data_IF_025170935593
#
_entry.id   IF_025170935593
#
_cell.length_a   1.000
_cell.length_b   1.000
_cell.length_c   1.000
_cell.angle_alpha   90.00
_cell.angle_beta   90.00
_cell.angle_gamma   90.00
#
_symmetry.space_group_name_H-M   'P 1'
#
loop_
_entity.id
_entity.type
_entity.pdbx_description
1 polymer ?
#
# COMPACT_ATOMS: atom_id res chain seq x y z
N UNK A 1 19.04 16.11 14.19
CA UNK A 1 17.33 16.29 13.67
C UNK A 1 16.82 15.81 12.22
N UNK A 2 17.46 17.18 12.23
CA UNK A 2 16.80 17.48 10.67
C UNK A 2 17.29 16.47 9.47
N UNK A 3 18.25 15.82 9.63
CA UNK A 3 18.89 14.81 8.60
C UNK A 3 18.29 13.59 8.62
N UNK A 4 18.17 12.95 10.18
CA UNK A 4 16.96 11.52 10.31
C UNK A 4 15.40 12.22 9.50
N UNK A 5 14.97 12.70 10.14
CA UNK A 5 13.68 13.17 10.19
C UNK A 5 13.61 13.07 8.20
N UNK A 6 14.45 13.96 7.72
CA UNK A 6 14.54 13.58 6.00
C UNK A 6 15.12 11.99 5.36
N UNK A 7 15.45 11.38 5.53
CA UNK A 7 15.69 10.16 5.73
C UNK A 7 14.99 9.64 5.40
N UNK A 8 13.87 9.52 6.84
CA UNK A 8 12.48 8.52 6.89
C UNK A 8 11.72 8.64 5.74
N UNK A 9 11.38 9.98 6.02
CA UNK A 9 10.77 10.89 5.07
C UNK A 9 10.81 10.07 3.19
N UNK A 10 12.00 10.08 2.88
CA UNK A 10 12.81 9.32 1.82
C UNK A 10 12.10 7.72 1.59
N UNK A 11 12.81 7.20 2.71
CA UNK A 11 12.32 5.85 3.06
C UNK A 11 10.98 5.49 2.59
N UNK A 12 10.18 6.54 3.75
CA UNK A 12 9.03 6.04 3.41
C UNK A 12 8.26 6.13 2.42
N UNK A 13 8.75 7.56 1.36
CA UNK A 13 7.94 7.81 0.21
C UNK A 13 7.97 6.41 -1.07
N UNK A 14 9.44 5.70 -0.44
CA UNK A 14 9.75 4.55 -1.01
C UNK A 14 8.89 3.28 -0.88
N UNK A 15 8.78 3.16 0.14
CA UNK A 15 8.28 2.15 0.67
C UNK A 15 6.61 2.54 0.71
N UNK A 16 5.82 3.48 -0.05
CA UNK A 16 4.13 4.08 -0.45
C UNK A 16 4.27 3.76 -1.61
N UNK A 17 5.48 4.07 -2.45
CA UNK A 17 5.70 3.64 -3.72
C UNK A 17 5.71 2.80 -4.34
N UNK A 18 6.52 1.73 -3.68
CA UNK A 18 6.19 -0.02 -3.67
C UNK A 18 4.67 -0.39 -3.41
N UNK A 19 4.34 -0.13 -1.96
CA UNK A 19 2.72 -0.77 -1.77
C UNK A 19 2.11 -0.79 -2.80
N UNK A 20 1.70 0.66 -3.17
CA UNK A 20 0.71 1.33 -4.09
C UNK A 20 1.23 0.13 -6.09
N UNK A 21 2.42 0.35 -6.18
CA UNK A 21 2.76 -0.88 -7.34
C UNK A 21 2.48 -2.24 -6.98
N UNK A 22 2.65 -3.12 -5.61
CA UNK A 22 2.17 -3.98 -5.41
C UNK A 22 0.76 -3.99 -5.33
N UNK A 23 0.71 -3.27 -4.64
CA UNK A 23 -1.32 -3.03 -4.65
C UNK A 23 -2.41 -3.18 -6.36
N UNK A 24 -1.33 -2.47 -7.76
CA UNK A 24 -1.60 -2.63 -8.69
C UNK A 24 -1.37 -3.77 -9.49
N UNK A 25 -0.57 -4.78 -8.81
CA UNK A 25 -0.16 -5.86 -9.65
C UNK A 25 -1.10 -6.78 -9.07
N UNK A 26 -1.17 -7.09 -7.65
CA UNK A 26 -2.31 -8.00 -6.78
C UNK A 26 -4.01 -7.59 -7.86
N UNK A 27 -3.81 -6.68 -8.11
CA UNK A 27 -5.45 -5.89 -8.62
C UNK A 27 -5.44 -6.94 -10.18
N UNK A 28 -4.07 -6.63 -11.31
CA UNK A 28 -4.29 -7.20 -11.81
C UNK A 28 -4.92 -8.48 -12.21
N UNK A 29 -3.89 -9.42 -11.31
CA UNK A 29 -3.79 -10.68 -10.60
C UNK A 29 -5.39 -11.09 -10.44
N UNK A 30 -6.09 -10.56 -9.79
CA UNK A 30 -7.09 -10.70 -9.09
C UNK A 30 -7.82 -10.96 -10.41
N UNK A 31 -8.17 -9.96 -11.04
CA UNK A 31 -9.30 -9.58 -12.78
C UNK A 31 -8.34 -10.64 -13.42
N UNK A 32 -7.81 -11.48 -13.91
CA UNK A 32 -6.34 -12.88 -14.45
C UNK A 32 -7.18 -13.82 -14.25
N UNK A 33 -7.32 -13.87 -12.44
CA UNK A 33 -7.64 -15.55 -11.82
C UNK A 33 -9.65 -15.25 -12.36
N UNK A 34 -10.04 -14.13 -12.17
CA UNK A 34 -11.40 -14.35 -12.03
C UNK A 34 -11.80 -15.06 -13.85
N UNK A 35 -11.52 -14.99 -14.26
CA UNK A 35 -11.73 -15.12 -15.77
C UNK A 35 -12.02 -16.67 -16.09
N UNK A 36 -11.65 -17.66 -15.48
CA UNK A 36 -11.14 -18.73 -15.47
C UNK A 36 -11.45 -19.44 -14.01
N UNK A 37 -12.16 -21.00 -14.34
CA UNK A 37 -13.37 -21.82 -13.41
C UNK A 37 -13.77 -21.46 -11.76
N UNK A 38 -15.36 -21.00 -11.75
CA UNK A 38 -15.97 -19.70 -11.26
C UNK A 38 -15.44 -19.82 -9.12
N UNK A 39 -15.84 -20.72 -9.02
CA UNK A 39 -15.86 -20.58 -7.15
C UNK A 39 -14.73 -20.16 -6.47
N UNK A 40 -13.53 -21.66 -6.59
CA UNK A 40 -12.62 -21.28 -6.09
C UNK A 40 -11.78 -19.84 -6.34
N UNK A 41 -11.61 -19.61 -7.77
CA UNK A 41 -10.89 -18.54 -8.30
C UNK A 41 -11.63 -17.29 -7.82
N UNK A 42 -12.98 -17.28 -7.34
CA UNK A 42 -13.86 -15.28 -6.96
C UNK A 42 -13.07 -15.79 -5.57
N UNK A 43 -13.33 -16.95 -4.29
CA UNK A 43 -12.31 -16.75 -3.25
C UNK A 43 -11.01 -16.31 -3.33
N UNK A 44 -10.07 -16.62 -4.43
CA UNK A 44 -9.21 -16.27 -4.28
C UNK A 44 -8.46 -15.14 -4.72
N UNK A 45 -9.77 -14.65 -5.94
CA UNK A 45 -9.44 -13.19 -6.13
C UNK A 45 -9.92 -11.98 -4.75
N UNK A 46 -11.18 -12.64 -4.49
CA UNK A 46 -11.45 -11.33 -3.10
C UNK A 46 -10.50 -11.80 -1.90
N UNK A 47 -9.79 -12.55 -1.70
CA UNK A 47 -8.33 -12.60 -0.91
C UNK A 47 -7.37 -11.73 -1.11
N UNK A 48 -6.81 -11.92 -2.41
CA UNK A 48 -6.00 -10.96 -2.89
C UNK A 48 -6.50 -9.61 -2.90
N UNK A 49 -7.94 -8.94 -3.67
CA UNK A 49 -8.43 -7.96 -3.08
C UNK A 49 -8.15 -7.05 -1.63
N UNK A 50 -8.73 -8.20 -0.74
CA UNK A 50 -8.28 -7.61 0.58
C UNK A 50 -7.24 -7.40 0.94
N UNK A 51 -5.81 -8.18 0.92
CA UNK A 51 -4.72 -7.79 0.72
C UNK A 51 -4.40 -6.90 0.20
N UNK A 52 -4.71 -6.23 -0.81
CA UNK A 52 -4.17 -5.00 -2.11
C UNK A 52 -4.84 -4.07 -1.08
N UNK A 53 -6.10 -4.30 -0.44
CA UNK A 53 -6.98 -3.04 0.38
C UNK A 53 -5.96 -2.82 1.09
N UNK A 54 -5.30 -3.61 2.19
CA UNK A 54 -4.84 -3.62 3.40
C UNK A 54 -2.85 -2.97 3.16
N UNK A 55 -2.64 -2.73 2.10
CA UNK A 55 -1.68 -2.19 1.32
C UNK A 55 -1.73 -0.96 0.74
N UNK A 56 -2.54 -0.78 0.04
CA UNK A 56 -3.16 0.97 0.16
C UNK A 56 -3.77 1.71 1.35
N UNK A 57 -3.91 0.71 2.63
CA UNK A 57 -4.28 1.91 3.70
C UNK A 57 -3.69 1.72 3.99
N UNK A 58 -2.32 0.45 4.48
CA UNK A 58 -1.19 0.40 5.12
C UNK A 58 -0.57 2.07 4.84
N UNK A 59 0.33 2.18 3.13
CA UNK A 59 0.04 3.49 2.58
C UNK A 59 0.00 4.58 2.92
N UNK A 60 -1.60 4.07 3.11
CA UNK A 60 -2.05 5.67 3.69
C UNK A 60 -1.52 5.80 5.08
N UNK A 61 -1.85 5.49 5.76
CA UNK A 61 -1.76 5.32 7.54
C UNK A 61 -0.42 5.86 7.36
N UNK A 62 0.40 4.86 7.15
CA UNK A 62 1.85 5.67 6.35
C UNK A 62 2.04 6.89 6.45
N UNK A 63 1.35 7.88 5.52
CA UNK A 63 1.24 8.85 4.61
C UNK A 63 0.80 10.18 5.97
N UNK A 64 -0.43 9.74 6.43
CA UNK A 64 -0.54 10.17 7.49
C UNK A 64 -0.10 10.21 8.69
N UNK A 65 0.86 9.10 9.06
CA UNK A 65 1.85 9.32 10.41
C UNK A 65 2.82 10.34 10.22
N UNK A 66 3.25 10.50 9.05
CA UNK A 66 4.27 10.97 7.88
C UNK A 66 3.92 12.84 8.65
N UNK A 67 2.46 12.63 7.91
CA UNK A 67 1.90 14.18 8.12
C UNK A 67 1.63 14.45 9.48
N UNK A 68 1.60 13.82 10.17
CA UNK A 68 1.46 14.20 11.98
C UNK A 68 2.40 14.50 12.31
N UNK A 69 3.66 13.54 12.24
CA UNK A 69 4.86 13.83 12.53
C UNK A 69 5.90 15.36 12.25
N UNK A 70 5.30 15.51 10.79
CA UNK A 70 5.59 16.69 10.87
C UNK A 70 4.88 18.21 11.11
N UNK A 71 3.63 18.01 11.47
CA UNK A 71 2.80 19.00 11.91
C UNK A 71 3.24 19.06 13.46
N UNK A 72 3.50 17.86 14.42
CA UNK A 72 4.10 18.29 15.63
C UNK A 72 5.16 18.68 15.72
N UNK A 73 6.29 18.59 14.41
CA UNK A 73 7.98 18.70 15.00
C UNK A 73 7.72 20.71 14.37
N UNK A 74 6.03 21.28 13.77
CA UNK A 74 6.96 22.55 13.37
C UNK A 74 7.93 22.29 12.21
N UNK A 75 7.83 21.22 11.58
CA UNK A 75 8.85 21.95 10.43
C UNK A 75 7.95 21.83 9.34
#
# INVERSE_FOLDING_TARGET
MKNFITQIKKKTNGIIRTLIGTGIILLLLAVLIVWTDFFLRLVMGLLIMVVAYAFFYGAYKLWSLKKDVEKFFKL
#
